data_IF_543956650347
#
_entry.id   IF_543956650347
#
_cell.length_a   1.000
_cell.length_b   1.000
_cell.length_c   1.000
_cell.angle_alpha   90.00
_cell.angle_beta   90.00
_cell.angle_gamma   90.00
#
_symmetry.space_group_name_H-M   'P 1'
#
loop_
_entity.id
_entity.type
_entity.pdbx_description
1 polymer ?
#
# COMPACT_ATOMS: atom_id res chain seq x y z
N UNK A 1 -16.53 0.53 25.22
CA UNK A 1 -16.49 0.45 23.64
C UNK A 1 -16.54 2.25 23.52
N UNK A 2 -15.46 2.12 22.78
CA UNK A 2 -15.56 3.45 21.64
C UNK A 2 -16.52 3.67 20.91
N UNK A 3 -16.82 5.07 20.83
CA UNK A 3 -18.20 4.87 20.12
C UNK A 3 -17.65 6.63 18.93
N UNK A 4 -17.83 6.14 17.82
CA UNK A 4 -17.35 7.25 16.91
C UNK A 4 -18.77 8.02 15.87
N UNK A 5 -18.94 8.77 15.97
CA UNK A 5 -20.29 10.17 15.75
C UNK A 5 -19.59 10.45 14.24
N UNK A 6 -20.01 10.15 13.42
CA UNK A 6 -19.65 11.06 11.79
C UNK A 6 -20.62 11.86 11.47
N UNK A 7 -20.70 13.26 10.93
CA UNK A 7 -21.83 13.90 10.24
C UNK A 7 -21.57 13.43 8.75
N UNK A 8 -22.66 12.52 8.02
CA UNK A 8 -22.42 12.50 6.80
C UNK A 8 -23.98 13.50 5.79
N UNK A 9 -23.93 13.63 4.47
CA UNK A 9 -25.28 14.24 4.04
C UNK A 9 -25.69 12.54 3.30
N UNK A 10 -26.67 12.74 3.37
CA UNK A 10 -27.31 11.79 2.89
C UNK A 10 -27.15 11.15 1.64
N UNK A 11 -26.43 11.86 0.83
CA UNK A 11 -25.82 11.52 -0.76
C UNK A 11 -24.54 10.03 0.02
N UNK A 12 -23.72 10.86 0.64
CA UNK A 12 -22.40 10.82 1.23
C UNK A 12 -23.05 8.75 1.50
N UNK A 13 -23.98 8.88 2.87
CA UNK A 13 -24.24 7.75 3.20
C UNK A 13 -24.46 7.01 2.57
N UNK A 14 -25.35 6.86 1.26
CA UNK A 14 -25.73 5.99 0.13
C UNK A 14 -24.93 5.85 -0.82
N UNK A 15 -23.83 6.54 -0.68
CA UNK A 15 -22.37 6.21 -1.86
C UNK A 15 -21.80 4.88 -0.79
N UNK A 16 -21.71 5.62 0.53
CA UNK A 16 -20.48 4.41 1.51
C UNK A 16 -21.77 3.40 1.60
N UNK A 17 -23.04 3.38 1.59
CA UNK A 17 -23.62 1.79 2.15
C UNK A 17 -23.70 1.05 0.79
N UNK A 18 -23.48 1.22 -0.56
CA UNK A 18 -23.10 1.12 -1.45
C UNK A 18 -22.02 0.54 -1.41
N UNK A 19 -20.49 1.33 -1.29
CA UNK A 19 -19.56 0.71 -1.01
C UNK A 19 -19.41 -0.70 -0.11
N UNK A 20 -19.75 -0.27 0.70
CA UNK A 20 -20.29 -1.39 2.11
C UNK A 20 -20.85 -2.49 1.38
N UNK A 21 -21.49 -2.51 0.65
CA UNK A 21 -22.41 -3.67 0.14
C UNK A 21 -21.57 -4.04 -0.95
N UNK A 22 -20.80 -4.04 -1.87
CA UNK A 22 -19.76 -4.29 -2.96
C UNK A 22 -18.62 -5.28 -2.48
N UNK A 23 -18.12 -4.34 -0.80
CA UNK A 23 -17.32 -5.08 -0.33
C UNK A 23 -17.61 -6.41 0.63
N UNK A 24 -19.03 -6.80 0.52
CA UNK A 24 -19.34 -7.84 1.65
C UNK A 24 -19.36 -7.25 2.84
N UNK A 25 -19.35 -5.68 3.32
CA UNK A 25 -19.09 -5.40 4.85
C UNK A 25 -20.13 -4.90 5.26
N UNK A 26 -20.20 -4.55 6.96
CA UNK A 26 -21.33 -3.89 6.99
C UNK A 26 -21.00 -2.41 6.86
N UNK A 27 -21.97 -1.47 6.92
CA UNK A 27 -20.93 0.20 6.41
C UNK A 27 -20.20 0.11 7.83
N UNK A 28 -20.36 0.07 9.17
CA UNK A 28 -19.67 0.39 10.48
C UNK A 28 -17.84 -1.00 9.88
N UNK A 29 -17.94 -1.45 9.76
CA UNK A 29 -16.78 -2.24 9.45
C UNK A 29 -15.91 -1.49 8.23
N UNK A 30 -16.66 -1.48 7.15
CA UNK A 30 -16.32 -0.55 6.09
C UNK A 30 -15.58 0.89 6.15
N UNK A 31 -16.63 2.23 7.38
CA UNK A 31 -15.80 2.62 7.47
C UNK A 31 -14.26 2.23 8.58
N UNK A 32 -14.94 1.73 9.08
CA UNK A 32 -13.41 1.07 10.37
C UNK A 32 -12.10 0.80 9.83
N UNK A 33 -12.48 0.29 8.56
CA UNK A 33 -11.57 -0.78 7.79
C UNK A 33 -10.54 0.51 6.67
N UNK A 34 -12.05 1.34 6.57
CA UNK A 34 -11.00 2.81 5.62
C UNK A 34 -10.54 3.97 6.46
N UNK A 35 -11.12 4.25 7.48
CA UNK A 35 -10.47 5.43 8.26
C UNK A 35 -9.85 4.71 9.57
N UNK A 36 -9.48 3.81 10.03
CA UNK A 36 -8.75 3.41 11.20
C UNK A 36 -8.43 2.15 10.65
N UNK A 37 -8.05 1.95 8.84
CA UNK A 37 -7.01 1.35 8.13
C UNK A 37 -5.99 1.07 8.94
N UNK A 38 -5.20 -0.22 9.52
CA UNK A 38 -4.11 -0.28 10.38
C UNK A 38 -2.87 -0.10 8.87
N UNK A 39 -2.64 1.49 9.07
CA UNK A 39 -1.79 2.00 8.38
C UNK A 39 -0.70 0.67 7.63
N UNK A 40 -0.33 0.33 6.76
CA UNK A 40 0.72 -0.49 6.43
C UNK A 40 1.79 -0.01 7.45
N UNK A 41 2.22 -1.67 7.61
CA UNK A 41 3.54 -1.66 9.11
C UNK A 41 4.08 -0.76 8.80
N UNK A 42 4.66 0.22 8.02
CA UNK A 42 5.70 1.27 7.98
C UNK A 42 5.34 2.05 9.31
N UNK A 43 3.87 2.21 9.98
CA UNK A 43 3.18 2.89 10.66
C UNK A 43 3.21 2.54 12.21
N UNK A 44 3.24 1.45 12.19
CA UNK A 44 3.96 0.56 13.27
C UNK A 44 5.41 0.50 13.69
N UNK A 45 6.42 0.79 13.19
CA UNK A 45 7.57 0.80 13.23
C UNK A 45 7.71 2.59 13.53
N UNK A 46 8.87 2.32 15.29
CA UNK A 46 9.65 3.73 15.03
C UNK A 46 10.26 4.53 14.17
N UNK A 47 10.33 5.54 13.89
CA UNK A 47 11.15 6.39 12.72
C UNK A 47 12.97 5.60 12.78
N UNK A 48 13.38 5.03 14.15
CA UNK A 48 14.57 4.13 14.09
C UNK A 48 14.41 2.76 13.46
N UNK A 49 14.05 1.94 13.16
CA UNK A 49 13.18 0.94 12.92
C UNK A 49 12.63 0.95 11.35
N UNK A 50 12.30 2.03 11.26
CA UNK A 50 11.99 1.94 9.58
C UNK A 50 13.48 2.81 8.54
N UNK A 51 14.15 3.82 9.61
CA UNK A 51 15.60 3.71 9.09
C UNK A 51 16.46 2.34 8.90
N UNK A 52 16.44 1.82 9.57
CA UNK A 52 16.99 0.34 10.02
C UNK A 52 16.55 -0.46 8.34
N UNK A 53 15.21 -0.70 8.35
CA UNK A 53 14.72 -1.76 7.30
C UNK A 53 15.24 -1.07 5.95
N UNK A 54 15.26 0.46 5.70
CA UNK A 54 15.74 1.39 4.74
C UNK A 54 17.36 0.58 4.73
N UNK A 55 18.13 1.13 5.33
CA UNK A 55 19.64 0.75 5.77
C UNK A 55 19.59 -0.42 4.67
N UNK A 56 19.15 -1.12 5.27
CA UNK A 56 19.31 -3.33 5.40
C UNK A 56 18.82 -3.80 3.87
N UNK A 57 17.42 -2.37 3.19
CA UNK A 57 17.59 -2.76 1.79
C UNK A 57 18.64 -1.99 0.98
N UNK A 58 18.91 -0.92 1.06
CA UNK A 58 19.79 -0.33 0.50
C UNK A 58 21.06 -1.11 0.44
N UNK A 59 21.59 -1.41 1.97
CA UNK A 59 23.13 -2.29 1.47
C UNK A 59 23.00 -3.46 0.90
N UNK A 60 21.59 -4.22 0.93
CA UNK A 60 21.60 -5.23 -0.32
C UNK A 60 21.78 -4.83 -1.67
N UNK A 61 21.67 -4.10 -1.98
CA UNK A 61 21.20 -3.29 -3.19
C UNK A 61 22.81 -2.79 -3.80
N UNK A 62 23.63 -2.51 -2.55
CA UNK A 62 24.55 -2.07 -2.96
C UNK A 62 26.19 -3.07 -3.07
N UNK A 63 25.76 -3.88 -2.53
CA UNK A 63 26.53 -5.07 -2.79
C UNK A 63 26.68 -5.87 -4.13
N UNK A 64 25.17 -5.86 -4.26
CA UNK A 64 24.41 -6.33 -5.90
C UNK A 64 25.46 -5.62 -6.28
N UNK A 65 25.70 -4.29 -6.66
CA UNK A 65 26.25 -3.35 -7.41
C UNK A 65 27.50 -3.41 -7.21
N UNK A 66 28.24 -3.51 -5.97
CA UNK A 66 29.70 -4.16 -5.85
C UNK A 66 29.87 -5.55 -6.58
N UNK A 67 29.08 -6.57 -7.08
CA UNK A 67 29.08 -8.12 -7.34
C UNK A 67 28.82 -8.13 -8.70
N UNK A 68 28.58 -6.74 -9.24
CA UNK A 68 28.48 -6.44 -11.01
C UNK A 68 26.98 -6.65 -11.09
N UNK A 69 26.06 -6.91 -10.65
CA UNK A 69 24.40 -7.12 -10.61
C UNK A 69 23.49 -5.74 -10.97
N UNK A 70 24.28 -4.85 -12.42
CA UNK A 70 23.64 -4.07 -12.78
C UNK A 70 22.97 -4.40 -14.06
N UNK A 71 21.35 -4.30 -14.47
CA UNK A 71 20.61 -3.95 -15.51
C UNK A 71 21.17 -3.10 -16.57
N UNK A 72 21.97 -3.27 -17.59
CA UNK A 72 22.20 -2.41 -18.79
C UNK A 72 20.90 -2.38 -19.46
N UNK A 73 19.79 -1.72 -18.95
CA UNK A 73 18.84 -1.89 -19.91
C UNK A 73 17.79 -0.55 -20.10
N UNK A 74 17.91 0.02 -20.46
CA UNK A 74 16.81 0.93 -21.15
C UNK A 74 15.62 1.08 -20.58
N UNK A 75 15.10 2.30 -20.35
CA UNK A 75 13.54 2.38 -19.63
C UNK A 75 12.75 2.33 -20.71
N UNK A 76 13.10 2.11 -22.04
CA UNK A 76 11.75 1.68 -23.12
C UNK A 76 12.12 0.10 -23.04
N UNK A 77 12.95 -0.59 -23.01
CA UNK A 77 12.83 -2.34 -22.70
C UNK A 77 12.45 -2.46 -21.47
N UNK A 78 13.01 -1.75 -20.26
CA UNK A 78 12.37 -2.12 -19.50
C UNK A 78 10.76 -2.16 -19.19
N UNK A 79 10.25 -1.00 -19.93
CA UNK A 79 8.51 -0.74 -20.28
C UNK A 79 8.06 -2.05 -21.04
N UNK A 80 8.76 -2.44 -22.16
CA UNK A 80 8.69 -3.56 -23.06
C UNK A 80 8.39 -5.26 -22.27
N UNK A 81 9.09 -4.68 -21.04
CA UNK A 81 9.21 -6.24 -20.52
C UNK A 81 8.47 -6.49 -19.71
N UNK A 82 8.20 -5.63 -18.98
CA UNK A 82 6.67 -5.70 -18.21
C UNK A 82 5.60 -6.34 -18.82
N UNK A 83 5.34 -5.19 -19.77
CA UNK A 83 4.45 -5.51 -20.86
C UNK A 83 4.05 -6.94 -21.03
N UNK A 84 5.66 -7.37 -21.96
CA UNK A 84 5.40 -8.75 -21.90
C UNK A 84 4.81 -9.57 -20.82
N UNK A 85 5.58 -9.38 -19.48
CA UNK A 85 5.05 -10.63 -18.71
C UNK A 85 3.98 -10.52 -18.26
N UNK A 86 2.84 -9.13 -18.24
CA UNK A 86 2.26 -9.01 -17.62
C UNK A 86 0.87 -9.74 -18.50
N UNK A 87 0.97 -10.23 -19.56
CA UNK A 87 0.01 -11.39 -20.53
C UNK A 87 0.17 -12.67 -20.39
N UNK A 88 0.74 -13.12 -19.54
CA UNK A 88 1.23 -14.38 -19.02
C UNK A 88 0.49 -14.72 -17.86
#
# INVERSE_FOLDING_TARGET
MSRISIEVTSEQHQRLKACAALAGKTIKEYVLDQVLAPLPETSTLSEEQALEKLESFLKSRLEAVERGQVVNKSVRQIFADVQREGIS
#
